data_IF_483550968253
#
_entry.id   IF_483550968253
#
_cell.length_a   1.000
_cell.length_b   1.000
_cell.length_c   1.000
_cell.angle_alpha   90.00
_cell.angle_beta   90.00
_cell.angle_gamma   90.00
#
_symmetry.space_group_name_H-M   'P 1'
#
loop_
_entity.id
_entity.type
_entity.pdbx_description
1 polymer ?
#
# COMPACT_ATOMS: atom_id res chain seq x y z
N UNK A 1 8.50 15.27 -25.57
CA UNK A 1 6.83 14.97 -25.28
C UNK A 1 6.54 13.53 -25.50
N UNK A 2 6.97 12.14 -24.99
CA UNK A 2 6.32 11.00 -25.05
C UNK A 2 6.16 9.81 -24.27
N UNK A 3 6.22 10.69 -22.53
CA UNK A 3 6.29 9.85 -21.80
C UNK A 3 4.69 9.20 -21.10
N UNK A 4 3.92 10.07 -21.55
CA UNK A 4 2.62 9.67 -21.33
C UNK A 4 1.63 8.75 -21.81
N UNK A 5 2.34 7.84 -23.14
CA UNK A 5 1.26 6.75 -23.47
C UNK A 5 1.55 5.85 -22.81
N UNK A 6 2.16 5.96 -22.60
CA UNK A 6 3.21 4.49 -21.26
C UNK A 6 2.27 4.39 -20.22
N UNK A 7 1.81 5.50 -19.76
CA UNK A 7 0.59 5.05 -18.46
C UNK A 7 -0.66 4.65 -18.65
N UNK A 8 -1.41 4.63 -19.95
CA UNK A 8 -2.66 4.56 -20.35
C UNK A 8 -2.54 2.71 -20.46
N UNK A 9 -1.51 2.25 -21.37
CA UNK A 9 -1.96 1.16 -21.57
C UNK A 9 -1.49 -0.35 -20.26
N UNK A 10 -1.98 0.24 -19.17
CA UNK A 10 -2.49 -0.49 -17.98
C UNK A 10 -3.81 -0.35 -17.56
N UNK A 11 -4.00 1.22 -18.13
CA UNK A 11 -5.77 1.01 -17.83
C UNK A 11 -6.63 0.08 -18.31
N UNK A 12 -5.94 -0.85 -19.82
CA UNK A 12 -7.17 -1.10 -20.68
C UNK A 12 -7.80 -2.25 -20.50
N UNK A 13 -8.19 -2.86 -18.69
CA UNK A 13 -8.80 -4.19 -18.48
C UNK A 13 -8.86 -3.74 -17.18
N UNK A 14 -9.43 -2.86 -16.17
CA UNK A 14 -10.14 -3.08 -15.04
C UNK A 14 -11.10 -3.85 -14.62
N UNK A 15 -11.71 -4.85 -16.05
CA UNK A 15 -11.76 -5.82 -15.67
C UNK A 15 -11.62 -7.46 -14.48
N UNK A 16 -10.38 -7.07 -14.83
CA UNK A 16 -9.36 -8.40 -14.51
C UNK A 16 -8.63 -7.91 -13.28
N UNK A 17 -9.00 -6.95 -12.60
CA UNK A 17 -7.75 -6.67 -11.18
C UNK A 17 -8.51 -7.12 -10.13
N UNK A 18 -10.38 -7.21 -10.39
CA UNK A 18 -11.29 -7.78 -8.99
C UNK A 18 -10.57 -9.21 -9.22
N UNK A 19 -10.19 -9.98 -9.76
CA UNK A 19 -10.27 -11.70 -9.81
C UNK A 19 -9.03 -12.50 -9.18
N UNK A 20 -8.00 -11.54 -9.23
CA UNK A 20 -6.45 -12.16 -8.72
C UNK A 20 -6.52 -12.33 -7.42
N UNK A 21 -6.87 -12.74 -6.14
CA UNK A 21 -6.60 -12.22 -4.57
C UNK A 21 -5.34 -11.50 -4.57
N UNK A 22 -5.11 -10.23 -4.68
CA UNK A 22 -3.14 -10.08 -4.84
C UNK A 22 -3.17 -10.15 -3.25
N UNK A 23 -2.41 -11.80 -3.45
CA UNK A 23 -2.00 -12.11 -2.16
C UNK A 23 -1.36 -11.30 -0.74
N UNK A 24 -0.67 -9.74 -1.34
CA UNK A 24 -0.58 -8.53 -0.37
C UNK A 24 -1.77 -8.00 -0.25
N UNK A 25 -2.76 -7.92 -0.86
CA UNK A 25 -3.94 -7.45 -0.23
C UNK A 25 -4.97 -8.02 1.01
N UNK A 26 -4.87 -9.48 0.39
CA UNK A 26 -4.96 -9.95 1.81
C UNK A 26 -4.58 -10.74 3.12
N UNK A 27 -2.74 -10.39 2.71
CA UNK A 27 -1.84 -9.95 3.89
C UNK A 27 -2.45 -8.90 4.73
N UNK A 28 -2.35 -7.79 3.81
CA UNK A 28 -2.85 -6.18 4.16
C UNK A 28 -4.46 -6.24 5.13
N UNK A 29 -5.38 -6.79 4.46
CA UNK A 29 -6.84 -7.44 5.11
C UNK A 29 -6.76 -7.79 6.48
N UNK A 30 -5.77 -8.62 6.50
CA UNK A 30 -5.63 -9.75 8.17
C UNK A 30 -4.71 -9.07 8.75
N UNK A 31 -4.32 -8.05 8.20
CA UNK A 31 -3.24 -7.24 9.44
C UNK A 31 -4.34 -6.15 9.88
N UNK A 32 -4.97 -5.47 9.41
CA UNK A 32 -5.87 -4.60 9.20
C UNK A 32 -7.19 -5.39 10.26
N UNK A 33 -7.40 -6.73 10.30
CA UNK A 33 -8.77 -6.81 10.98
C UNK A 33 -9.15 -6.55 12.08
N UNK A 34 -8.08 -6.34 13.17
CA UNK A 34 -8.04 -6.14 14.52
C UNK A 34 -8.38 -4.40 14.53
N UNK A 35 -8.75 -3.38 13.65
CA UNK A 35 -9.03 -2.16 13.44
C UNK A 35 -10.48 -2.53 12.95
N UNK A 36 -11.46 -3.07 12.90
CA UNK A 36 -12.31 -3.49 12.08
C UNK A 36 -13.48 -3.08 13.21
N UNK A 37 -13.19 -3.73 14.59
CA UNK A 37 -14.20 -3.61 15.66
C UNK A 37 -14.23 -1.91 16.39
N UNK A 38 -12.94 -1.33 15.44
CA UNK A 38 -12.61 0.18 16.60
C UNK A 38 -12.84 1.08 15.14
N UNK A 39 -11.59 1.18 14.35
CA UNK A 39 -11.26 2.58 13.47
C UNK A 39 -12.49 2.29 12.44
N UNK A 40 -12.51 0.82 11.68
CA UNK A 40 -13.75 0.38 11.11
C UNK A 40 -15.26 0.98 11.40
N UNK A 41 -15.66 0.64 12.67
CA UNK A 41 -17.17 1.06 13.32
C UNK A 41 -16.76 2.84 13.58
N UNK A 42 -15.70 3.33 13.52
CA UNK A 42 -15.96 5.06 14.14
C UNK A 42 -15.61 5.93 13.21
N UNK A 43 -14.95 5.43 12.07
CA UNK A 43 -14.04 5.80 10.75
C UNK A 43 -14.08 5.38 9.81
N UNK A 44 -14.92 4.60 9.28
CA UNK A 44 -14.76 3.55 8.31
C UNK A 44 -13.77 4.17 6.78
N UNK A 45 -14.06 4.57 6.70
CA UNK A 45 -13.31 5.95 5.40
C UNK A 45 -11.52 5.66 5.65
N UNK A 46 -11.23 6.24 6.91
CA UNK A 46 -9.90 6.23 7.30
C UNK A 46 -9.32 4.48 7.61
N UNK A 47 -9.82 3.53 7.76
CA UNK A 47 -9.38 2.39 7.48
C UNK A 47 -9.34 2.29 6.06
N UNK A 48 -10.59 2.56 5.54
CA UNK A 48 -10.05 2.36 3.29
C UNK A 48 -9.41 3.33 3.26
N UNK A 49 -8.46 4.13 3.90
CA UNK A 49 -7.61 4.84 2.89
C UNK A 49 -6.05 4.06 3.82
N UNK A 50 -5.98 4.27 5.11
CA UNK A 50 -4.82 2.97 5.57
C UNK A 50 -4.55 1.82 4.64
N UNK A 51 -5.27 1.21 4.02
CA UNK A 51 -5.66 -0.06 3.74
C UNK A 51 -5.06 0.45 2.34
N UNK A 52 -5.32 1.52 1.61
CA UNK A 52 -4.84 1.80 0.49
C UNK A 52 -3.44 2.54 0.20
N UNK A 53 -2.86 3.28 1.70
CA UNK A 53 -1.69 3.49 1.97
C UNK A 53 -1.07 2.04 1.84
N UNK A 54 -0.56 1.09 3.01
CA UNK A 54 -0.33 0.19 2.96
C UNK A 54 -0.59 -1.08 1.54
N UNK A 55 -0.89 -0.28 1.02
CA UNK A 55 -0.99 -1.52 -0.52
C UNK A 55 0.23 -0.56 -1.37
N UNK A 56 0.18 0.86 -1.25
CA UNK A 56 1.38 1.11 -1.92
C UNK A 56 2.96 1.25 -1.38
N UNK A 57 2.58 1.30 0.03
CA UNK A 57 3.62 0.96 0.99
C UNK A 57 4.25 -0.57 0.56
N UNK A 58 2.99 -1.48 0.63
CA UNK A 58 4.02 -2.87 0.75
C UNK A 58 3.95 -3.65 -0.71
N UNK A 59 4.32 -2.88 -1.80
CA UNK A 59 4.90 -3.28 -2.87
C UNK A 59 5.68 -3.60 -3.55
N UNK A 60 5.94 -4.22 -4.66
CA UNK A 60 7.35 -4.46 -5.17
C UNK A 60 8.18 -2.92 -5.91
N UNK A 61 7.33 -2.34 -6.37
CA UNK A 61 7.37 -1.54 -6.84
C UNK A 61 8.14 -0.41 -5.90
N UNK A 62 7.95 -0.03 -4.88
CA UNK A 62 8.46 0.50 -3.58
C UNK A 62 9.78 0.33 -3.05
N UNK A 63 9.94 -1.32 -3.00
CA UNK A 63 11.10 -2.01 -2.78
C UNK A 63 12.01 -1.54 -3.65
N UNK A 64 11.62 -1.85 -5.57
CA UNK A 64 12.17 -1.59 -6.41
C UNK A 64 12.75 -0.21 -6.47
N UNK A 65 11.91 1.05 -6.23
CA UNK A 65 12.13 1.99 -6.16
C UNK A 65 13.46 2.61 -4.96
N UNK A 66 13.49 2.28 -4.02
CA UNK A 66 14.45 1.66 -2.96
C UNK A 66 15.80 1.25 -3.01
N UNK A 67 15.52 0.14 -3.84
CA UNK A 67 16.87 -0.45 -3.91
C UNK A 67 17.76 0.00 -5.60
N UNK A 68 16.96 0.69 -6.66
CA UNK A 68 17.25 0.54 -7.85
C UNK A 68 17.44 2.42 -7.86
N UNK A 69 16.67 3.46 -7.41
CA UNK A 69 16.64 4.65 -7.55
C UNK A 69 17.52 5.44 -6.48
N UNK A 70 16.91 4.50 -5.19
CA UNK A 70 18.01 5.25 -3.91
C UNK A 70 19.17 4.45 -3.61
N UNK A 71 19.41 3.42 -3.90
CA UNK A 71 20.50 2.92 -3.81
C UNK A 71 20.77 1.90 -1.93
N UNK A 72 19.49 1.80 -1.85
CA UNK A 72 19.57 1.00 -0.65
C UNK A 72 19.87 -0.21 -0.48
N UNK A 73 20.56 -0.72 0.31
CA UNK A 73 20.88 -2.29 0.39
C UNK A 73 19.10 -3.04 0.56
N UNK A 74 18.66 -4.29 -0.05
CA UNK A 74 17.42 -4.72 0.21
C UNK A 74 16.48 -4.96 2.11
N UNK A 75 17.56 -4.99 2.74
CA UNK A 75 17.47 -4.80 4.41
C UNK A 75 16.94 -3.38 4.70
N UNK A 76 17.85 -2.41 4.27
CA UNK A 76 17.95 -0.75 4.19
C UNK A 76 16.44 -0.40 3.65
N UNK A 77 15.53 -0.73 2.80
CA UNK A 77 14.55 -0.69 2.03
C UNK A 77 13.74 -1.11 2.20
N UNK A 78 13.68 -2.60 3.05
CA UNK A 78 12.52 -2.77 3.88
C UNK A 78 12.57 -2.59 5.57
N UNK A 79 13.43 -2.03 5.80
CA UNK A 79 13.46 -1.15 7.16
C UNK A 79 12.71 0.33 6.56
N UNK A 80 13.35 0.66 5.44
CA UNK A 80 12.36 2.19 5.24
C UNK A 80 10.92 2.61 5.01
N UNK A 81 10.38 1.12 3.85
CA UNK A 81 9.07 0.58 4.05
C UNK A 81 8.52 0.14 5.75
N UNK A 82 9.04 -0.50 6.16
CA UNK A 82 8.44 -0.87 7.43
C UNK A 82 8.01 0.39 8.69
N UNK A 83 8.94 1.38 8.37
CA UNK A 83 9.24 2.55 9.14
C UNK A 83 7.73 3.66 8.32
N UNK A 84 7.74 3.63 7.44
CA UNK A 84 6.58 4.27 6.71
C UNK A 84 5.63 3.66 6.99
N UNK A 85 5.25 2.11 6.59
CA UNK A 85 4.02 1.70 7.18
C UNK A 85 3.61 1.81 8.63
N UNK A 86 4.44 1.69 9.42
CA UNK A 86 4.17 1.95 10.38
C UNK A 86 3.53 3.33 10.42
N UNK A 87 4.26 4.35 10.64
CA UNK A 87 4.24 6.15 10.72
C UNK A 87 2.52 6.30 9.54
N UNK A 88 2.63 5.68 8.59
CA UNK A 88 0.89 5.77 8.15
C UNK A 88 -0.21 5.10 9.05
N UNK A 89 0.12 4.01 9.88
CA UNK A 89 -0.88 3.16 10.57
C UNK A 89 -1.09 4.18 11.95
N UNK A 90 0.04 4.76 12.66
CA UNK A 90 -0.03 5.42 13.54
C UNK A 90 -0.72 6.93 13.47
N UNK A 91 -0.49 7.55 12.19
CA UNK A 91 -1.34 8.81 11.87
C UNK A 91 -3.03 8.27 11.45
N UNK A 92 -3.54 7.39 11.19
CA UNK A 92 -4.48 6.75 10.59
C UNK A 92 -5.56 6.52 11.95
N UNK A 93 -4.49 5.77 13.07
CA UNK A 93 -4.80 5.80 14.57
C UNK A 93 -4.89 7.50 15.61
N UNK A 94 -4.40 8.17 15.15
CA UNK A 94 -4.01 9.26 15.91
C UNK A 94 -5.13 10.33 15.65
N UNK A 95 -6.03 10.74 14.62
CA UNK A 95 -6.43 12.06 13.74
C UNK A 95 -7.83 11.56 13.89
N UNK A 96 -8.08 10.95 15.58
CA UNK A 96 -9.28 11.08 16.08
C UNK A 96 -9.89 11.76 17.22
#
# INVERSE_FOLDING_TARGET
MQQQELISATITRPDLAGTRPGVRFGLIDQALAPLNGTLGLTHPGRLAQLRRDLAAVVSAEALFSLTDLAGLTPDEAVASLVRTATTVTEAALRSG
#
